data_IF_629576223737
#
_entry.id   IF_629576223737
#
_cell.length_a   1.000
_cell.length_b   1.000
_cell.length_c   1.000
_cell.angle_alpha   90.00
_cell.angle_beta   90.00
_cell.angle_gamma   90.00
#
_symmetry.space_group_name_H-M   'P 1'
#
loop_
_entity.id
_entity.type
_entity.pdbx_description
1 polymer ?
#
# COMPACT_ATOMS: atom_id res chain seq x y z
N UNK A 1 25.83 31.77 -20.68
CA UNK A 1 26.50 29.96 -19.66
C UNK A 1 25.30 29.66 -18.55
N UNK A 2 24.30 29.59 -18.62
CA UNK A 2 23.25 29.83 -17.59
C UNK A 2 21.47 29.17 -18.12
N UNK A 3 21.46 28.16 -18.59
CA UNK A 3 20.65 27.39 -18.74
C UNK A 3 20.28 26.15 -18.17
N UNK A 4 21.72 25.54 -18.13
CA UNK A 4 22.01 24.05 -17.51
C UNK A 4 21.10 24.05 -16.30
N UNK A 5 21.84 25.07 -15.25
CA UNK A 5 21.17 25.01 -13.36
C UNK A 5 19.57 24.94 -12.83
N UNK A 6 18.93 25.83 -13.90
CA UNK A 6 17.23 25.89 -13.96
C UNK A 6 16.34 24.35 -13.92
N UNK A 7 17.36 23.85 -15.45
CA UNK A 7 16.85 22.43 -15.57
C UNK A 7 16.76 21.29 -14.44
N UNK A 8 18.18 21.58 -13.55
CA UNK A 8 18.20 20.56 -12.60
C UNK A 8 17.52 20.55 -12.25
N UNK A 9 17.25 22.17 -11.27
CA UNK A 9 16.44 21.93 -10.01
C UNK A 9 15.10 22.01 -10.20
N UNK A 10 14.37 22.30 -11.28
CA UNK A 10 13.28 21.72 -11.04
C UNK A 10 13.02 20.13 -11.88
N UNK A 11 14.20 19.05 -12.40
CA UNK A 11 14.11 18.11 -12.13
C UNK A 11 13.86 17.34 -10.59
N UNK A 12 14.90 17.86 -9.79
CA UNK A 12 14.96 17.78 -8.70
C UNK A 12 14.14 17.55 -7.65
N UNK A 13 13.03 19.05 -7.93
CA UNK A 13 12.40 19.51 -6.83
C UNK A 13 10.92 17.95 -7.48
N UNK A 14 10.91 17.68 -8.81
CA UNK A 14 10.02 16.84 -9.38
C UNK A 14 9.63 15.63 -8.71
N UNK A 15 11.47 15.01 -8.45
CA UNK A 15 11.26 13.71 -8.08
C UNK A 15 11.46 13.79 -6.17
N UNK A 16 11.91 15.09 -5.58
CA UNK A 16 11.23 15.27 -3.91
C UNK A 16 9.77 15.01 -3.98
N UNK A 17 9.03 16.07 -4.68
CA UNK A 17 7.66 15.78 -4.61
C UNK A 17 6.91 14.15 -4.42
N UNK A 18 7.89 13.22 -5.29
CA UNK A 18 6.94 11.85 -5.80
C UNK A 18 7.71 11.17 -4.45
N UNK A 19 8.39 11.53 -3.83
CA UNK A 19 9.34 10.39 -2.23
C UNK A 19 7.91 11.20 -1.21
N UNK A 20 7.71 11.94 -1.67
CA UNK A 20 6.58 12.46 -0.33
C UNK A 20 5.39 11.97 -0.21
N UNK A 21 4.84 10.72 -1.42
CA UNK A 21 3.07 10.12 -1.96
C UNK A 21 3.77 8.93 -0.32
N UNK A 22 4.36 8.20 0.82
CA UNK A 22 4.31 7.80 1.44
C UNK A 22 2.69 7.75 2.66
N UNK A 23 2.19 7.26 2.14
CA UNK A 23 0.51 7.03 2.10
C UNK A 23 0.37 6.43 3.91
N UNK A 24 0.59 6.91 5.11
CA UNK A 24 0.55 6.85 6.73
C UNK A 24 -0.62 6.95 6.89
N UNK A 25 -1.24 6.02 7.60
CA UNK A 25 -2.23 6.72 8.74
C UNK A 25 -2.47 7.59 9.66
N UNK A 26 -2.86 8.91 9.12
CA UNK A 26 -2.98 10.33 9.82
C UNK A 26 -3.10 9.60 11.32
N UNK A 27 -2.61 10.54 12.29
CA UNK A 27 -3.07 10.32 13.61
C UNK A 27 -4.61 10.33 13.95
N UNK A 28 -5.19 11.39 13.36
CA UNK A 28 -6.43 11.48 13.58
C UNK A 28 -7.18 10.96 12.80
N UNK A 29 -7.18 9.78 12.14
CA UNK A 29 -7.43 9.03 11.24
C UNK A 29 -8.76 8.50 12.21
N UNK A 30 -9.97 8.09 11.81
CA UNK A 30 -10.84 6.93 13.04
C UNK A 30 -10.25 5.88 12.76
N UNK A 31 -10.85 5.14 13.89
CA UNK A 31 -10.41 3.50 14.73
C UNK A 31 -10.62 2.58 13.64
N UNK A 32 -9.27 1.94 13.44
CA UNK A 32 -9.78 0.94 12.46
C UNK A 32 -10.63 0.04 13.01
N UNK A 33 -11.55 -0.18 11.57
CA UNK A 33 -12.92 -1.26 11.58
C UNK A 33 -12.34 -2.67 11.87
N UNK A 34 -13.05 -3.45 13.10
CA UNK A 34 -13.07 -5.36 13.25
C UNK A 34 -12.69 -5.87 11.83
N UNK A 35 -11.97 -6.36 11.81
CA UNK A 35 -11.16 -7.41 10.55
C UNK A 35 -12.61 -7.74 9.54
N UNK A 36 -12.83 -7.71 8.75
CA UNK A 36 -13.73 -8.84 8.34
C UNK A 36 -13.56 -10.35 8.22
N UNK A 37 -14.16 -11.13 8.85
CA UNK A 37 -13.95 -12.53 8.69
C UNK A 37 -14.16 -13.24 7.49
N UNK A 38 -13.26 -13.40 6.70
CA UNK A 38 -13.10 -14.20 5.30
C UNK A 38 -12.39 -16.10 6.24
N UNK A 39 -13.16 -16.25 4.97
CA UNK A 39 -12.77 -18.25 5.25
C UNK A 39 -11.38 -18.46 4.37
N UNK A 40 -10.82 -18.67 5.14
CA UNK A 40 -9.59 -19.30 4.08
C UNK A 40 -9.94 -20.53 3.13
N UNK A 41 -9.60 -20.79 2.12
CA UNK A 41 -9.32 -22.09 1.25
C UNK A 41 -8.54 -22.59 1.75
N UNK A 42 -8.68 -24.02 1.88
CA UNK A 42 -7.92 -25.64 1.93
C UNK A 42 -7.54 -25.64 0.93
N UNK A 43 -5.86 -24.87 0.93
CA UNK A 43 -4.91 -25.58 0.07
C UNK A 43 -4.89 -26.67 -0.13
N UNK A 44 -4.17 -27.82 -1.26
CA UNK A 44 -3.74 -29.03 -1.05
C UNK A 44 -2.23 -28.77 0.07
N UNK A 45 -1.31 -29.83 0.18
CA UNK A 45 -0.32 -29.81 1.10
C UNK A 45 0.60 -29.82 0.03
N UNK A 46 1.00 -29.96 -1.25
CA UNK A 46 1.43 -29.91 -2.53
C UNK A 46 1.80 -28.27 -3.23
N UNK A 47 0.67 -27.19 -2.65
CA UNK A 47 0.55 -25.86 -2.98
C UNK A 47 1.65 -24.91 -2.83
N UNK A 48 2.21 -24.49 -3.86
CA UNK A 48 2.96 -23.46 -3.64
C UNK A 48 2.54 -22.17 -3.36
N UNK A 49 1.68 -21.99 -2.93
CA UNK A 49 0.66 -20.46 -2.62
C UNK A 49 0.36 -20.46 -0.99
N UNK A 50 -0.06 -19.52 -0.30
CA UNK A 50 -0.33 -19.44 1.01
C UNK A 50 -1.79 -18.13 1.21
N UNK A 51 -2.42 -18.61 1.32
CA UNK A 51 -3.54 -17.36 2.06
C UNK A 51 -3.12 -16.14 2.54
N UNK A 52 -3.42 -15.38 2.28
CA UNK A 52 -3.10 -13.80 2.81
C UNK A 52 -4.35 -13.24 3.45
N UNK A 53 -4.87 -13.18 4.02
CA UNK A 53 -5.94 -12.54 5.19
C UNK A 53 -5.89 -11.14 4.38
N UNK A 54 -7.47 -11.12 4.63
CA UNK A 54 -7.86 -9.57 3.87
C UNK A 54 -7.57 -8.87 5.52
N UNK A 55 -7.46 -7.05 4.39
CA UNK A 55 -6.78 -6.18 5.68
C UNK A 55 -7.51 -4.87 5.41
N UNK A 56 -7.47 -4.55 6.37
CA UNK A 56 -7.82 -2.73 6.12
C UNK A 56 -6.71 -1.71 5.94
N UNK A 57 -7.04 -1.17 4.20
CA UNK A 57 -6.04 -0.05 3.82
C UNK A 57 -6.50 1.17 4.10
N UNK A 58 -5.72 2.00 4.58
CA UNK A 58 -6.35 3.57 4.61
C UNK A 58 -6.53 4.11 3.06
N UNK A 59 -6.80 4.84 2.97
CA UNK A 59 -7.22 5.07 1.44
C UNK A 59 -7.03 6.73 1.40
N UNK A 60 -6.61 7.23 2.68
CA UNK A 60 -6.36 8.62 2.79
C UNK A 60 -7.63 9.53 3.17
N UNK A 61 -8.66 9.07 2.84
CA UNK A 61 -10.01 9.24 3.89
C UNK A 61 -10.72 8.28 4.48
N UNK A 62 -10.95 7.41 3.72
CA UNK A 62 -11.59 6.19 4.94
C UNK A 62 -10.62 4.61 4.79
N UNK A 63 -11.08 3.99 5.69
CA UNK A 63 -10.79 2.68 5.68
C UNK A 63 -11.34 1.53 4.17
N UNK A 64 -10.29 1.24 3.51
CA UNK A 64 -10.90 0.51 2.37
C UNK A 64 -10.57 -0.94 2.54
N UNK A 65 -11.35 -1.87 2.64
CA UNK A 65 -11.46 -3.23 2.54
C UNK A 65 -10.45 -4.23 1.48
N UNK A 66 -9.45 -4.50 1.83
CA UNK A 66 -8.31 -5.33 0.83
C UNK A 66 -8.78 -6.98 0.80
N UNK A 67 -9.69 -7.69 0.41
CA UNK A 67 -10.02 -8.88 0.20
C UNK A 67 -8.45 -9.82 0.20
N UNK A 68 -8.85 -10.82 1.03
CA UNK A 68 -8.08 -11.80 0.93
C UNK A 68 -7.56 -12.77 -0.43
N UNK A 69 -6.18 -12.78 -0.51
CA UNK A 69 -5.62 -13.54 -2.20
C UNK A 69 -4.81 -14.43 -1.84
N UNK A 70 -4.60 -15.35 -2.92
CA UNK A 70 -3.61 -16.02 -2.65
C UNK A 70 -1.98 -15.31 -2.91
N UNK A 71 -0.87 -15.42 -2.35
CA UNK A 71 0.58 -15.44 -3.07
C UNK A 71 1.38 -16.51 -3.00
N UNK A 72 2.21 -16.38 -3.60
CA UNK A 72 3.32 -17.70 -3.35
C UNK A 72 3.88 -17.48 -2.34
N UNK A 73 4.43 -18.84 -1.68
CA UNK A 73 5.00 -19.08 -1.00
C UNK A 73 6.24 -18.44 -1.15
N UNK A 74 7.28 -17.53 0.19
CA UNK A 74 8.46 -16.90 0.25
C UNK A 74 9.65 -18.01 0.10
#
# INVERSE_FOLDING_TARGET
MMKKTKRSAALAFAMSALLAACETVPPDAPPRPPPKPEMEPVLPSWSSSIWVMGFWRWGGTEWVWVPGHLAPKP
#
